data_IF_953486441444
#
_entry.id   IF_953486441444
#
_cell.length_a   1.000
_cell.length_b   1.000
_cell.length_c   1.000
_cell.angle_alpha   90.00
_cell.angle_beta   90.00
_cell.angle_gamma   90.00
#
_symmetry.space_group_name_H-M   'P 1'
#
loop_
_entity.id
_entity.type
_entity.pdbx_description
1 polymer ?
#
# COMPACT_ATOMS: atom_id res chain seq x y z
N UNK A 1 -8.40 -52.68 -43.61
CA UNK A 1 -8.47 -51.60 -43.08
C UNK A 1 -7.78 -51.03 -41.63
N UNK A 2 -6.55 -49.75 -42.10
CA UNK A 2 -5.65 -49.06 -40.85
C UNK A 2 -6.88 -47.81 -40.00
N UNK A 3 -7.12 -47.91 -39.44
CA UNK A 3 -8.00 -46.20 -38.86
C UNK A 3 -6.58 -45.52 -38.47
N UNK A 4 -6.75 -44.94 -39.04
CA UNK A 4 -5.61 -43.69 -38.01
C UNK A 4 -6.28 -43.07 -37.59
N UNK A 5 -6.09 -42.84 -36.08
CA UNK A 5 -6.66 -41.99 -35.24
C UNK A 5 -6.11 -41.00 -35.00
N UNK A 6 -5.97 -40.13 -35.64
CA UNK A 6 -5.71 -38.02 -35.56
C UNK A 6 -5.88 -37.84 -34.25
N UNK A 7 -4.80 -37.79 -33.17
CA UNK A 7 -4.58 -37.74 -32.01
C UNK A 7 -4.45 -36.10 -32.48
N UNK A 8 -5.62 -35.34 -31.74
CA UNK A 8 -5.63 -34.19 -32.13
C UNK A 8 -5.41 -33.90 -30.53
N UNK A 9 -3.99 -33.14 -30.37
CA UNK A 9 -2.93 -32.48 -29.54
C UNK A 9 -3.85 -31.35 -29.33
N UNK A 10 -4.76 -31.35 -28.40
CA UNK A 10 -5.20 -29.87 -27.90
C UNK A 10 -4.48 -29.18 -27.04
N UNK A 11 -3.80 -28.32 -27.75
CA UNK A 11 -2.52 -27.38 -26.68
C UNK A 11 -3.82 -26.57 -25.90
N UNK A 12 -4.17 -27.08 -24.80
CA UNK A 12 -4.58 -26.06 -24.17
C UNK A 12 -3.59 -25.12 -23.59
N UNK A 13 -3.77 -23.73 -24.44
CA UNK A 13 -3.23 -22.30 -23.91
C UNK A 13 -3.89 -21.86 -22.84
N UNK A 14 -3.11 -22.06 -21.84
CA UNK A 14 -3.89 -21.30 -20.14
C UNK A 14 -3.33 -19.96 -20.36
N UNK A 15 -4.64 -18.79 -20.27
CA UNK A 15 -4.15 -17.89 -20.34
C UNK A 15 -3.29 -17.56 -19.11
N UNK A 16 -2.05 -17.15 -19.22
CA UNK A 16 -1.16 -16.71 -18.27
C UNK A 16 -1.85 -15.34 -17.56
N UNK A 17 -3.07 -15.45 -16.24
CA UNK A 17 -3.43 -14.55 -15.78
C UNK A 17 -2.07 -13.84 -14.95
N UNK A 18 -0.95 -12.75 -15.49
CA UNK A 18 -0.41 -12.32 -14.27
C UNK A 18 -1.19 -11.89 -13.51
N UNK A 19 -0.78 -12.27 -11.97
CA UNK A 19 -1.59 -11.66 -10.92
C UNK A 19 -0.76 -9.91 -11.14
N UNK A 20 -0.95 -9.31 -10.94
CA UNK A 20 -0.62 -7.91 -9.97
C UNK A 20 0.25 -8.43 -8.86
N UNK A 21 1.12 -7.56 -8.92
CA UNK A 21 2.27 -7.35 -7.55
C UNK A 21 1.45 -7.21 -6.48
N UNK A 22 1.92 -7.28 -4.98
CA UNK A 22 1.22 -6.97 -3.71
C UNK A 22 1.41 -5.60 -3.55
N UNK A 23 2.47 -4.91 -4.10
CA UNK A 23 3.10 -3.79 -4.38
C UNK A 23 2.29 -2.68 -4.94
N UNK A 24 1.66 -3.25 -5.85
CA UNK A 24 0.28 -1.97 -7.00
C UNK A 24 -0.68 -2.37 -5.99
N UNK A 25 -1.05 -2.94 -5.53
CA UNK A 25 -2.49 -2.75 -4.77
C UNK A 25 -2.75 -1.92 -3.24
N UNK A 26 -1.51 -1.76 -3.22
CA UNK A 26 -0.88 -0.50 -1.73
C UNK A 26 -1.10 0.55 -2.23
N UNK A 27 -0.21 0.46 -3.18
CA UNK A 27 -0.07 2.07 -4.49
C UNK A 27 -1.51 2.32 -5.08
N UNK A 28 -2.20 1.69 -5.52
CA UNK A 28 -3.57 1.77 -6.00
C UNK A 28 -4.78 2.06 -4.97
N UNK A 29 -4.36 2.34 -3.91
CA UNK A 29 -5.75 2.55 -2.54
C UNK A 29 -6.28 3.76 -2.72
N UNK A 30 -7.16 4.17 -2.40
CA UNK A 30 -8.10 5.01 -2.68
C UNK A 30 -7.37 6.36 -1.82
N UNK A 31 -7.08 7.47 -2.98
CA UNK A 31 -5.95 8.34 -2.05
C UNK A 31 -6.50 9.35 -1.27
N UNK A 32 -7.90 9.72 -1.72
CA UNK A 32 -9.07 10.75 -0.41
C UNK A 32 -9.28 9.89 0.33
N UNK A 33 -9.67 8.91 0.83
CA UNK A 33 -9.83 8.16 1.66
C UNK A 33 -9.18 8.05 2.18
N UNK A 34 -7.85 7.86 2.48
CA UNK A 34 -6.18 7.69 2.84
C UNK A 34 -6.02 9.53 3.36
N UNK A 35 -6.29 10.32 2.55
CA UNK A 35 -6.07 11.80 3.29
C UNK A 35 -7.11 11.81 4.80
N UNK A 36 -8.02 11.44 4.46
CA UNK A 36 -9.26 11.56 5.30
C UNK A 36 -8.93 10.79 6.57
N UNK A 37 -8.46 9.89 6.55
CA UNK A 37 -7.99 9.00 7.66
C UNK A 37 -7.07 9.36 8.15
N UNK A 38 -5.59 9.74 7.45
CA UNK A 38 -4.62 10.51 8.01
C UNK A 38 -5.06 11.56 8.57
N UNK A 39 -5.42 12.72 8.16
CA UNK A 39 -6.42 13.71 8.51
C UNK A 39 -6.49 13.07 10.34
N UNK A 40 -7.51 12.43 10.08
CA UNK A 40 -8.26 12.10 11.42
C UNK A 40 -7.40 11.56 12.51
N UNK A 41 -6.16 10.66 12.21
CA UNK A 41 -5.88 9.46 12.51
C UNK A 41 -4.53 9.82 13.21
N UNK A 42 -3.90 10.55 11.76
CA UNK A 42 -2.20 10.46 12.22
C UNK A 42 -1.69 11.90 12.21
N UNK A 43 -2.12 13.10 11.81
CA UNK A 43 -1.99 13.91 12.04
C UNK A 43 -1.55 14.90 13.52
N UNK A 44 -2.08 14.40 14.10
CA UNK A 44 -2.42 15.30 15.62
C UNK A 44 -0.92 14.80 16.04
N UNK A 45 -0.77 13.61 16.63
CA UNK A 45 0.67 13.32 17.26
C UNK A 45 1.72 13.72 16.02
N UNK A 46 1.56 13.82 14.40
CA UNK A 46 2.47 14.19 13.44
C UNK A 46 2.98 15.91 13.77
N UNK A 47 1.53 16.62 13.28
CA UNK A 47 2.07 17.95 14.01
C UNK A 47 2.64 18.41 15.03
N UNK A 48 2.26 17.27 16.63
CA UNK A 48 2.61 17.71 17.71
C UNK A 48 4.52 17.01 18.04
N UNK A 49 4.89 16.26 17.06
CA UNK A 49 5.90 15.97 17.29
C UNK A 49 6.88 16.58 16.29
N UNK A 50 6.49 17.23 14.63
CA UNK A 50 7.01 17.39 13.65
C UNK A 50 6.75 18.39 13.32
N UNK A 51 5.93 19.38 14.11
CA UNK A 51 5.20 21.12 13.82
C UNK A 51 4.55 20.63 12.34
N UNK A 52 3.93 22.19 11.99
CA UNK A 52 3.41 22.82 11.12
C UNK A 52 2.53 21.63 11.02
N UNK A 53 2.23 20.77 9.35
CA UNK A 53 1.25 20.15 8.89
C UNK A 53 1.45 18.36 9.47
N UNK A 54 2.35 18.20 10.11
CA UNK A 54 2.97 16.96 10.43
C UNK A 54 4.10 16.29 9.58
N UNK A 55 3.65 16.66 8.22
CA UNK A 55 4.65 16.10 6.89
C UNK A 55 6.12 16.35 7.24
N UNK A 56 6.33 16.73 8.22
CA UNK A 56 8.17 16.53 8.33
C UNK A 56 8.55 14.95 8.55
N UNK A 57 8.12 14.05 8.82
CA UNK A 57 8.07 12.81 9.05
C UNK A 57 8.33 12.29 8.11
N UNK A 58 7.92 12.45 6.83
CA UNK A 58 7.93 11.95 5.40
C UNK A 58 9.19 12.37 4.37
N UNK A 59 9.13 13.99 5.01
CA UNK A 59 10.31 15.02 4.25
C UNK A 59 11.58 15.05 5.24
N UNK A 60 11.50 14.82 5.48
CA UNK A 60 13.15 14.78 6.48
C UNK A 60 14.19 14.15 5.72
N UNK A 61 15.53 14.77 5.62
CA UNK A 61 16.65 14.41 5.64
C UNK A 61 17.70 14.28 6.64
N UNK A 62 18.65 12.65 5.92
CA UNK A 62 18.43 12.35 4.72
C UNK A 62 16.78 11.19 5.19
N UNK A 63 16.29 11.10 4.00
CA UNK A 63 14.70 9.77 4.31
C UNK A 63 15.17 8.67 4.41
N UNK A 64 13.67 8.47 5.54
CA UNK A 64 14.40 7.36 6.03
C UNK A 64 13.57 6.09 4.84
N UNK A 65 12.63 6.26 4.39
CA UNK A 65 12.15 5.72 2.75
C UNK A 65 12.23 5.99 1.98
N UNK A 66 12.99 5.43 1.08
CA UNK A 66 13.93 5.28 0.03
C UNK A 66 13.33 4.75 -1.56
N UNK A 67 12.49 3.55 -1.49
CA UNK A 67 11.60 2.93 -2.53
C UNK A 67 11.04 2.93 -1.98
N UNK A 68 9.65 2.12 -2.97
CA UNK A 68 8.57 1.27 -2.93
C UNK A 68 8.35 -0.17 -1.72
N UNK A 69 9.62 -0.59 -2.04
CA UNK A 69 9.28 -1.89 -1.11
C UNK A 69 9.57 -1.52 0.72
N UNK A 70 10.44 -0.40 0.87
CA UNK A 70 10.16 0.44 2.66
C UNK A 70 8.84 1.24 2.54
N UNK A 71 8.72 1.73 1.51
CA UNK A 71 7.04 2.35 1.83
C UNK A 71 5.76 1.25 1.89
N UNK A 72 6.45 0.18 1.80
CA UNK A 72 5.25 -0.79 2.07
C UNK A 72 5.51 -1.40 3.51
N UNK A 73 6.32 -1.63 3.40
CA UNK A 73 6.67 -2.54 4.97
C UNK A 73 6.41 -1.22 5.89
N UNK A 74 6.65 0.09 5.62
CA UNK A 74 5.85 1.24 6.04
C UNK A 74 4.50 1.17 6.85
N UNK A 75 3.59 -0.31 6.36
CA UNK A 75 1.86 -1.07 6.78
C UNK A 75 2.51 -1.53 8.17
N UNK A 76 3.75 -2.51 8.00
CA UNK A 76 3.89 -2.78 8.96
C UNK A 76 4.95 -2.04 10.26
N UNK A 77 4.70 -1.12 10.29
CA UNK A 77 5.51 0.03 11.16
C UNK A 77 4.07 0.98 11.60
N UNK A 78 2.79 0.84 10.89
CA UNK A 78 1.73 1.28 11.05
C UNK A 78 1.36 0.82 12.31
N UNK A 79 1.75 -0.46 12.74
CA UNK A 79 0.96 -1.31 14.04
C UNK A 79 1.33 -0.57 15.47
N UNK A 80 2.42 0.18 15.47
CA UNK A 80 2.80 1.16 16.52
C UNK A 80 1.36 2.40 16.38
N UNK A 81 0.68 2.71 15.54
CA UNK A 81 -0.26 3.71 16.02
C UNK A 81 -1.99 2.07 16.50
N UNK A 82 -1.51 1.34 16.05
CA UNK A 82 -2.67 0.52 16.50
C UNK A 82 -2.49 -0.13 17.80
N UNK A 83 -1.14 -0.54 18.15
CA UNK A 83 -0.49 -0.47 19.61
C UNK A 83 -1.07 0.45 20.62
N UNK A 84 -1.34 1.39 20.44
CA UNK A 84 -1.44 2.74 21.27
C UNK A 84 -2.49 3.63 21.19
N UNK A 85 -3.83 3.02 20.34
CA UNK A 85 -4.85 3.68 20.10
C UNK A 85 -5.95 2.16 20.58
N UNK A 86 -7.34 2.55 21.34
CA UNK A 86 -8.05 1.44 21.46
C UNK A 86 -8.45 0.49 20.18
N UNK A 87 -8.47 -0.45 20.68
CA UNK A 87 -8.95 -1.53 19.75
C UNK A 87 -10.28 -0.92 18.53
N UNK A 88 -11.09 -0.29 18.68
CA UNK A 88 -12.18 0.49 17.78
C UNK A 88 -11.91 1.38 16.97
N UNK A 89 -10.55 2.00 17.37
CA UNK A 89 -9.98 2.73 16.52
C UNK A 89 -9.01 2.52 15.49
N UNK A 90 -8.42 1.37 15.77
CA UNK A 90 -7.34 0.20 14.96
C UNK A 90 -7.84 0.33 13.16
N UNK A 91 -6.98 0.39 12.49
CA UNK A 91 -6.93 -0.11 11.11
C UNK A 91 -6.95 -0.78 10.42
N UNK A 92 -7.55 -1.33 9.49
CA UNK A 92 -7.92 -2.39 8.81
C UNK A 92 -6.71 -2.40 7.17
N UNK A 93 -6.22 -3.19 7.00
CA UNK A 93 -5.54 -3.37 6.04
C UNK A 93 -6.01 -2.27 4.58
N UNK A 94 -7.00 -2.15 4.52
CA UNK A 94 -7.68 -1.65 3.28
C UNK A 94 -7.24 0.18 3.61
N UNK A 95 -7.92 0.27 4.79
CA UNK A 95 -7.35 1.81 5.34
C UNK A 95 -5.82 1.95 5.15
N UNK A 96 -5.02 1.06 6.07
CA UNK A 96 -3.45 1.33 5.85
C UNK A 96 -3.01 1.32 4.25
N UNK A 97 -3.50 0.44 3.05
CA UNK A 97 -3.50 0.76 2.15
C UNK A 97 -3.97 2.02 1.25
N UNK A 98 -5.23 2.78 1.94
CA UNK A 98 -5.38 3.99 1.91
C UNK A 98 -4.79 5.29 1.90
N UNK A 99 -4.12 5.03 3.07
CA UNK A 99 -3.26 5.83 3.83
C UNK A 99 -2.02 5.93 2.68
N UNK A 100 -1.40 4.66 2.83
CA UNK A 100 0.03 4.64 2.19
C UNK A 100 -0.16 5.14 0.67
N UNK A 101 -1.41 5.26 -0.15
CA UNK A 101 -1.26 5.51 -1.29
C UNK A 101 -1.23 7.10 -1.03
N UNK A 102 -2.34 7.26 -0.59
CA UNK A 102 -2.05 8.88 -0.23
C UNK A 102 -0.48 9.35 0.04
N UNK A 103 0.28 9.17 0.93
CA UNK A 103 1.38 9.39 1.59
C UNK A 103 2.37 9.09 0.02
N UNK A 104 2.11 8.24 -0.40
CA UNK A 104 3.12 8.19 -1.71
C UNK A 104 2.67 8.90 -2.90
N UNK A 105 1.57 9.41 -2.89
CA UNK A 105 1.28 10.38 -4.49
C UNK A 105 1.52 11.66 -4.08
N UNK A 106 1.71 12.30 -2.46
CA UNK A 106 1.92 13.90 -1.91
C UNK A 106 3.29 13.88 -1.35
N UNK A 107 3.78 12.89 -0.83
CA UNK A 107 5.11 13.01 -0.24
C UNK A 107 6.50 12.07 -1.14
N UNK A 108 5.82 11.16 -1.02
CA UNK A 108 7.22 9.87 -2.02
C UNK A 108 7.32 9.40 -3.28
N UNK A 109 6.39 9.95 -4.17
CA UNK A 109 6.43 9.75 -5.05
C UNK A 109 6.73 8.76 -6.31
N UNK A 110 6.75 7.62 -5.19
CA UNK A 110 7.59 6.22 -5.97
C UNK A 110 6.34 5.73 -6.92
N UNK A 111 6.57 4.83 -8.26
CA UNK A 111 5.94 4.16 -9.36
C UNK A 111 6.54 2.75 -9.35
#
# INVERSE_FOLDING_TARGET
MLIRKKLIFLLFLMPFVGGVAASDLHLSGDISAGQRLHQARCSGCHVKEFGADGSGVYLRTPRRVTNVAELLAFATRLKHFNRTMDPNLQLDEIQMGNIIAYINKYYYHFY
#
